data_IF_426757178613
#
_entry.id   IF_426757178613
#
_cell.length_a   1.000
_cell.length_b   1.000
_cell.length_c   1.000
_cell.angle_alpha   90.00
_cell.angle_beta   90.00
_cell.angle_gamma   90.00
#
_symmetry.space_group_name_H-M   'P 1'
#
loop_
_entity.id
_entity.type
_entity.pdbx_description
1 polymer ?
#
# COMPACT_ATOMS: atom_id res chain seq x y z
N UNK A 1 -11.46 -7.42 10.59
CA UNK A 1 -12.48 -6.27 10.77
C UNK A 1 -12.23 -5.26 9.37
N UNK A 2 -13.53 -4.72 9.61
CA UNK A 2 -13.50 -3.75 8.02
C UNK A 2 -12.60 -2.42 8.30
N UNK A 3 -12.44 -2.17 9.14
CA UNK A 3 -12.12 -0.57 9.78
C UNK A 3 -10.52 -0.64 9.64
N UNK A 4 -9.70 -2.28 9.64
CA UNK A 4 -8.04 -2.60 8.75
C UNK A 4 -8.35 -2.41 7.53
N UNK A 5 -9.30 -2.62 6.90
CA UNK A 5 -9.05 -2.39 5.10
C UNK A 5 -8.97 -1.00 5.00
N UNK A 6 -10.60 -0.03 5.77
CA UNK A 6 -10.48 0.80 5.45
C UNK A 6 -9.14 2.24 5.87
N UNK A 7 -8.47 2.04 6.84
CA UNK A 7 -7.33 2.15 7.03
C UNK A 7 -6.50 1.99 5.94
N UNK A 8 -6.39 0.69 5.58
CA UNK A 8 -5.19 0.52 4.81
C UNK A 8 -5.40 1.47 3.62
N UNK A 9 -6.24 1.15 2.89
CA UNK A 9 -6.80 2.28 1.67
C UNK A 9 -6.45 3.54 2.04
N UNK A 10 -6.94 4.32 2.93
CA UNK A 10 -6.46 5.85 3.40
C UNK A 10 -5.21 5.59 3.61
N UNK A 11 -4.50 4.79 4.29
CA UNK A 11 -2.82 5.29 4.48
C UNK A 11 -2.09 5.25 3.50
N UNK A 12 -2.56 3.96 2.50
CA UNK A 12 -2.26 3.67 1.00
C UNK A 12 -1.90 4.90 0.05
N UNK A 13 -3.55 5.62 0.13
CA UNK A 13 -3.56 6.72 -0.57
C UNK A 13 -2.96 7.80 -0.42
N UNK A 14 -2.63 8.21 1.39
CA UNK A 14 -1.90 9.16 1.53
C UNK A 14 -0.66 9.07 1.23
N UNK A 15 0.17 7.80 1.31
CA UNK A 15 1.49 7.29 0.57
C UNK A 15 1.82 8.14 -0.81
N UNK A 16 0.57 7.61 -1.34
CA UNK A 16 0.78 7.74 -2.67
C UNK A 16 0.55 9.50 -3.57
N UNK A 17 0.25 9.94 -2.63
CA UNK A 17 -0.80 11.14 -2.76
C UNK A 17 -1.54 11.70 -3.74
N UNK A 18 -2.72 10.38 -3.51
CA UNK A 18 -3.53 10.16 -4.41
C UNK A 18 -5.24 10.61 -3.38
N UNK A 19 -6.49 10.59 -3.93
CA UNK A 19 -7.61 11.49 -3.63
C UNK A 19 -7.96 9.97 -2.71
N UNK A 20 -7.96 8.79 -3.20
CA UNK A 20 -8.41 7.99 -2.78
C UNK A 20 -8.00 6.23 -3.41
N UNK A 21 -7.86 5.38 -3.30
CA UNK A 21 -7.52 3.98 -3.86
C UNK A 21 -8.67 3.01 -3.53
N UNK A 22 -8.77 2.15 -4.63
CA UNK A 22 -9.78 1.16 -4.63
C UNK A 22 -8.94 -0.57 -4.69
N UNK A 23 -9.76 -1.46 -3.90
CA UNK A 23 -9.23 -2.26 -4.02
C UNK A 23 -7.82 -3.16 -5.51
N UNK A 24 -9.38 -2.59 -6.51
CA UNK A 24 -8.64 -3.23 -7.87
C UNK A 24 -7.86 -2.14 -8.93
N UNK A 25 -7.66 -1.26 -8.01
CA UNK A 25 -6.35 -0.28 -8.32
C UNK A 25 -4.89 -0.40 -8.18
N UNK A 26 -3.97 -0.13 -9.89
CA UNK A 26 -2.74 -0.86 -9.52
C UNK A 26 -2.05 0.50 -8.79
N UNK A 27 -1.51 0.27 -7.45
CA UNK A 27 -0.95 1.47 -7.01
C UNK A 27 0.65 1.65 -7.69
N UNK A 28 1.20 0.91 -8.43
CA UNK A 28 2.06 1.32 -9.26
C UNK A 28 2.13 2.45 -10.17
N UNK A 29 0.54 2.01 -10.51
CA UNK A 29 0.17 3.04 -11.52
C UNK A 29 0.07 4.55 -11.18
N UNK A 30 0.09 4.50 -9.98
CA UNK A 30 0.23 6.33 -9.46
C UNK A 30 1.30 7.05 -9.76
N UNK A 31 0.90 8.44 -9.78
CA UNK A 31 2.17 9.47 -10.47
C UNK A 31 3.85 9.37 -10.04
N UNK A 32 3.23 9.14 -8.52
CA UNK A 32 4.09 9.58 -7.47
C UNK A 32 5.22 8.02 -7.23
N UNK A 33 4.64 6.98 -7.90
CA UNK A 33 5.25 5.43 -7.86
C UNK A 33 6.57 5.42 -8.10
N UNK A 34 7.23 5.03 -7.34
CA UNK A 34 9.16 4.97 -7.90
C UNK A 34 9.22 4.64 -6.53
N UNK A 35 10.66 4.60 -6.20
CA UNK A 35 11.49 4.17 -5.39
C UNK A 35 11.18 4.56 -3.81
N UNK A 36 11.35 5.71 -3.82
CA UNK A 36 11.27 6.88 -2.38
C UNK A 36 9.76 6.49 -2.13
N UNK A 37 8.87 6.50 -2.85
CA UNK A 37 7.51 6.13 -2.77
C UNK A 37 7.24 4.79 -1.93
N UNK A 38 8.13 3.71 -2.85
CA UNK A 38 7.66 2.35 -2.31
C UNK A 38 9.03 2.45 -1.37
N UNK A 39 9.65 3.05 -0.67
CA UNK A 39 10.19 2.80 0.53
C UNK A 39 9.47 3.36 1.72
N UNK A 40 8.61 4.36 1.30
CA UNK A 40 7.72 5.31 2.32
C UNK A 40 6.73 4.53 2.50
N UNK A 41 6.17 3.51 1.71
CA UNK A 41 5.26 2.70 2.05
C UNK A 41 5.64 1.68 2.79
N UNK A 42 7.29 0.87 2.51
CA UNK A 42 7.27 0.14 3.29
C UNK A 42 7.43 0.35 4.75
N UNK A 43 8.04 1.54 4.90
CA UNK A 43 7.84 2.32 6.38
C UNK A 43 7.11 2.44 7.02
N UNK A 44 5.67 2.72 6.28
CA UNK A 44 4.78 2.96 6.70
C UNK A 44 3.73 1.91 7.24
N UNK A 45 3.83 0.91 6.35
CA UNK A 45 2.93 -0.31 6.24
C UNK A 45 3.83 -0.88 7.69
N UNK A 46 5.02 -0.84 7.95
CA UNK A 46 5.68 -1.25 9.27
C UNK A 46 5.34 -1.31 10.45
N UNK A 47 5.12 0.53 10.38
CA UNK A 47 5.00 1.16 11.20
C UNK A 47 3.64 1.05 12.14
N UNK A 48 2.49 1.07 10.80
CA UNK A 48 1.21 1.35 11.12
C UNK A 48 0.51 -0.07 11.53
N UNK A 49 0.86 -1.01 10.50
CA UNK A 49 0.58 -2.46 10.86
C UNK A 49 1.44 -3.20 11.39
N UNK A 50 2.51 -3.04 11.70
CA UNK A 50 3.25 -3.67 12.11
C UNK A 50 4.04 -5.20 11.66
N UNK A 51 3.98 -5.05 10.09
CA UNK A 51 4.16 -6.21 9.32
C UNK A 51 5.26 -5.94 8.34
N UNK A 52 6.15 -6.81 8.02
CA UNK A 52 7.45 -6.33 7.14
C UNK A 52 7.25 -7.18 5.69
N UNK A 53 6.91 -5.75 5.04
CA UNK A 53 6.73 -6.05 3.37
C UNK A 53 7.95 -6.09 2.74
N UNK A 54 8.53 -6.48 1.95
CA UNK A 54 9.69 -6.26 1.40
C UNK A 54 9.51 -5.31 -0.32
N UNK A 55 10.90 -4.04 -0.84
CA UNK A 55 10.74 -3.51 -1.62
C UNK A 55 10.14 -4.30 -2.68
N UNK A 56 10.80 -5.56 -3.07
CA UNK A 56 10.63 -6.40 -4.08
C UNK A 56 9.04 -6.97 -4.25
N UNK A 57 8.28 -7.43 -2.99
CA UNK A 57 7.15 -7.87 -2.77
C UNK A 57 6.03 -6.62 -3.01
N UNK A 58 6.57 -5.50 -2.82
CA UNK A 58 5.89 -4.29 -3.00
C UNK A 58 5.96 -4.10 -4.33
N UNK A 59 6.89 -4.41 -5.29
CA UNK A 59 6.64 -4.05 -6.55
C UNK A 59 6.69 -4.75 -7.72
N UNK A 60 5.87 -6.31 -7.07
CA UNK A 60 5.17 -7.25 -7.16
C UNK A 60 3.98 -7.13 -7.14
N UNK A 61 3.07 -7.03 -6.36
CA UNK A 61 1.97 -7.15 -6.27
C UNK A 61 0.90 -6.38 -7.03
N UNK A 62 0.46 -6.45 -7.94
CA UNK A 62 -0.21 -5.77 -9.06
C UNK A 62 -1.03 -4.65 -8.42
N UNK A 63 -2.14 -5.17 -7.58
CA UNK A 63 -3.33 -4.65 -6.99
C UNK A 63 -3.32 -4.11 -5.79
N UNK A 64 -4.00 -3.15 -5.45
CA UNK A 64 -3.64 -2.56 -3.90
C UNK A 64 -4.38 -3.73 -3.36
N UNK A 65 -5.59 -4.48 -3.61
CA UNK A 65 -6.14 -5.65 -2.91
C UNK A 65 -5.36 -6.38 -2.67
N UNK A 66 -4.67 -6.94 -2.86
CA UNK A 66 -3.54 -8.09 -3.17
C UNK A 66 -2.07 -7.57 -2.16
N UNK A 67 -2.39 -6.22 -2.19
CA UNK A 67 -1.50 -6.20 -1.11
C UNK A 67 -1.79 -5.99 0.52
N UNK A 68 -2.87 -5.35 0.32
CA UNK A 68 -4.02 -5.83 1.69
C UNK A 68 -4.07 -6.97 1.87
N UNK A 69 -4.31 -7.87 1.08
CA UNK A 69 -4.10 -9.52 1.72
C UNK A 69 -2.94 -9.76 2.11
N UNK A 70 -1.93 -9.10 1.49
CA UNK A 70 -0.25 -9.48 2.20
C UNK A 70 -0.42 -8.72 3.38
N UNK A 71 -0.52 -7.71 3.97
CA UNK A 71 -0.65 -6.83 4.79
C UNK A 71 -1.58 -7.25 6.15
N UNK A 72 -3.28 -7.42 5.66
CA UNK A 72 -3.81 -7.46 6.78
C UNK A 72 -4.34 -9.08 6.68
N UNK A 73 -3.87 -10.25 6.30
CA UNK A 73 -4.19 -11.43 5.99
C UNK A 73 -4.46 -12.30 6.34
#
# INVERSE_FOLDING_TARGET
MENDRTEFYSVLADVLEVASIAPGDDYRMTPLWGSLTCFALKVTIAQRFGRDVSLKELDSFGTAGALAERVLG
#
